data_IF_446591756571
#
_entry.id   IF_446591756571
#
_cell.length_a   1.000
_cell.length_b   1.000
_cell.length_c   1.000
_cell.angle_alpha   90.00
_cell.angle_beta   90.00
_cell.angle_gamma   90.00
#
_symmetry.space_group_name_H-M   'P 1'
#
loop_
_entity.id
_entity.type
_entity.pdbx_description
1 polymer ?
#
# COMPACT_ATOMS: atom_id res chain seq x y z
N UNK A 1 -4.34 18.86 23.01
CA UNK A 1 -4.40 18.59 24.39
C UNK A 1 -3.09 18.48 25.13
N UNK A 2 -2.73 19.30 26.02
CA UNK A 2 -1.09 18.74 26.69
C UNK A 2 -1.56 18.40 27.58
N UNK A 3 -0.89 17.11 27.74
CA UNK A 3 -0.92 16.37 28.99
C UNK A 3 0.56 16.71 30.40
N UNK A 4 0.23 17.02 31.46
CA UNK A 4 1.14 17.21 32.37
C UNK A 4 1.10 16.55 33.20
N UNK A 5 2.93 15.84 33.17
CA UNK A 5 3.38 14.69 34.26
C UNK A 5 3.58 15.49 34.96
N UNK A 6 3.52 15.23 36.43
CA UNK A 6 4.02 15.84 37.62
C UNK A 6 4.57 15.12 38.48
N UNK A 7 5.78 15.29 38.73
CA UNK A 7 6.77 13.97 40.27
C UNK A 7 6.80 15.34 40.93
N UNK A 8 5.99 14.92 42.09
CA UNK A 8 6.22 15.49 43.61
C UNK A 8 6.98 14.15 44.44
N UNK A 9 8.44 15.24 44.92
CA UNK A 9 9.35 14.57 46.29
C UNK A 9 9.22 14.75 47.27
N UNK A 10 7.44 16.02 47.30
CA UNK A 10 7.32 16.77 48.68
C UNK A 10 7.94 17.69 49.31
N UNK A 11 8.85 17.99 48.72
CA UNK A 11 9.95 19.55 48.85
C UNK A 11 9.80 20.95 47.45
N UNK A 12 9.80 19.63 45.89
CA UNK A 12 9.55 20.75 44.98
C UNK A 12 8.61 19.67 43.87
N UNK A 13 7.86 20.78 43.23
CA UNK A 13 7.06 19.84 42.15
C UNK A 13 8.01 20.12 40.64
N UNK A 14 8.17 18.97 39.95
CA UNK A 14 9.22 19.21 38.54
C UNK A 14 7.66 19.10 37.14
N UNK A 15 7.34 19.66 37.08
CA UNK A 15 6.33 19.69 35.83
C UNK A 15 6.85 19.44 34.64
N UNK A 16 6.62 18.28 33.97
CA UNK A 16 7.01 18.06 32.30
C UNK A 16 5.91 18.41 31.32
N UNK A 17 5.73 19.36 30.48
CA UNK A 17 4.70 19.17 29.36
C UNK A 17 4.96 18.42 28.02
N UNK A 18 4.24 17.70 27.73
CA UNK A 18 4.51 16.62 26.71
C UNK A 18 3.43 16.74 25.81
N UNK A 19 3.65 16.95 24.64
CA UNK A 19 2.48 16.50 23.25
C UNK A 19 2.22 15.16 23.35
N UNK A 20 0.75 15.34 23.19
CA UNK A 20 0.18 13.68 22.93
C UNK A 20 0.11 13.28 21.71
N UNK A 21 1.09 12.48 21.44
CA UNK A 21 1.31 12.17 19.97
C UNK A 21 -0.03 11.54 19.43
N UNK A 22 -1.03 11.19 19.96
CA UNK A 22 -2.54 11.32 18.94
C UNK A 22 -3.02 12.31 18.20
N UNK A 23 -3.37 11.50 16.90
CA UNK A 23 -3.47 12.57 16.04
C UNK A 23 -4.66 12.48 15.89
N UNK A 24 -5.77 12.88 16.19
CA UNK A 24 -7.39 13.47 15.59
C UNK A 24 -7.64 12.93 14.17
N UNK A 25 -8.29 11.77 13.98
CA UNK A 25 -8.23 11.73 12.74
C UNK A 25 -9.34 11.95 11.99
N UNK A 26 -9.73 12.62 10.93
CA UNK A 26 -11.22 12.83 10.50
C UNK A 26 -11.42 11.16 8.95
N UNK A 27 -11.99 10.52 9.96
CA UNK A 27 -12.29 9.52 8.81
C UNK A 27 -12.90 9.96 8.00
N UNK A 28 -12.95 10.11 6.45
CA UNK A 28 -13.99 9.73 5.23
C UNK A 28 -13.89 8.36 5.25
N UNK A 29 -15.16 7.67 5.24
CA UNK A 29 -15.08 6.47 4.98
C UNK A 29 -14.94 5.88 3.19
N UNK A 30 -14.45 5.64 2.42
CA UNK A 30 -14.05 5.13 1.27
C UNK A 30 -15.01 3.60 0.90
N UNK A 31 -16.00 3.74 0.32
CA UNK A 31 -16.01 2.67 -0.39
C UNK A 31 -14.47 1.37 -1.18
N UNK A 32 -14.45 0.35 -0.41
CA UNK A 32 -13.46 -0.72 -1.17
C UNK A 32 -13.63 -1.02 -2.46
N UNK A 33 -12.63 -0.65 -3.34
CA UNK A 33 -12.95 -1.32 -4.78
C UNK A 33 -13.94 -2.88 -5.00
N UNK A 34 -14.87 -2.52 -6.11
CA UNK A 34 -15.85 -3.88 -5.95
C UNK A 34 -15.03 -5.46 -6.36
N UNK A 35 -15.24 -5.97 -5.78
CA UNK A 35 -14.40 -7.47 -6.07
C UNK A 35 -14.83 -8.51 -7.32
N UNK A 36 -14.21 -8.92 -7.48
CA UNK A 36 -14.52 -9.79 -8.93
C UNK A 36 -14.96 -11.30 -8.83
N UNK A 37 -15.66 -11.76 -9.15
CA UNK A 37 -16.54 -13.08 -8.77
C UNK A 37 -15.22 -13.96 -9.42
N UNK A 38 -14.27 -13.96 -10.36
CA UNK A 38 -13.48 -14.82 -11.06
C UNK A 38 -12.67 -14.34 -12.36
N UNK A 39 -11.94 -13.95 -12.05
CA UNK A 39 -10.44 -13.62 -12.28
C UNK A 39 -9.81 -14.03 -14.12
N UNK A 40 -10.45 -15.19 -14.55
CA UNK A 40 -10.44 -15.96 -16.25
C UNK A 40 -10.67 -14.80 -16.51
N UNK A 41 -9.47 -14.37 -17.72
CA UNK A 41 -9.54 -13.43 -18.81
C UNK A 41 -9.53 -11.80 -18.29
N UNK A 42 -8.93 -12.13 -17.32
CA UNK A 42 -8.48 -10.43 -16.46
C UNK A 42 -6.94 -9.97 -17.08
N UNK A 43 -6.77 -8.83 -16.97
CA UNK A 43 -5.60 -8.18 -17.24
C UNK A 43 -4.98 -7.80 -15.31
N UNK A 44 -4.29 -8.37 -15.18
CA UNK A 44 -3.70 -7.96 -13.98
C UNK A 44 -2.00 -7.44 -13.94
N UNK A 45 -2.19 -6.29 -13.53
CA UNK A 45 -0.90 -5.63 -12.89
C UNK A 45 0.01 -6.03 -12.09
N UNK A 46 1.10 -6.20 -11.92
CA UNK A 46 2.76 -6.46 -11.45
C UNK A 46 3.18 -5.28 -10.98
N UNK A 47 2.97 -5.02 -9.63
CA UNK A 47 3.78 -3.90 -9.23
C UNK A 47 5.31 -4.43 -8.24
N UNK A 48 5.80 -3.80 -8.86
CA UNK A 48 7.61 -3.87 -8.01
C UNK A 48 8.23 -2.96 -7.72
N UNK A 49 8.48 -2.93 -6.21
CA UNK A 49 9.06 -1.35 -6.09
C UNK A 49 10.67 -1.39 -6.24
N UNK A 50 10.96 -2.28 -6.51
CA UNK A 50 12.62 -2.13 -6.98
C UNK A 50 13.00 -3.61 -5.61
N UNK A 51 12.29 -3.80 -4.58
CA UNK A 51 13.11 -4.18 -3.20
C UNK A 51 13.43 -5.90 -4.14
N UNK A 52 14.39 -6.32 -3.41
CA UNK A 52 15.03 -7.96 -3.67
C UNK A 52 14.36 -8.49 -3.02
N UNK A 53 14.04 -9.87 -4.74
CA UNK A 53 12.99 -10.83 -4.69
C UNK A 53 11.51 -10.70 -4.63
N UNK A 54 11.70 -9.11 -4.58
CA UNK A 54 9.89 -8.80 -5.15
C UNK A 54 9.15 -9.11 -6.00
N UNK A 55 9.75 -9.24 -7.47
CA UNK A 55 10.32 -9.67 -8.23
C UNK A 55 9.99 -11.45 -8.32
N UNK A 56 10.57 -11.70 -8.24
CA UNK A 56 11.18 -13.39 -7.72
C UNK A 56 9.15 -14.01 -7.08
N UNK A 57 8.70 -12.87 -6.10
CA UNK A 57 7.48 -13.11 -5.70
C UNK A 57 6.20 -13.24 -6.72
N UNK A 58 6.51 -12.06 -7.28
CA UNK A 58 5.49 -11.51 -8.08
C UNK A 58 5.26 -12.67 -9.02
N UNK A 59 6.28 -12.62 -10.14
CA UNK A 59 6.64 -14.41 -10.83
C UNK A 59 5.92 -15.21 -10.76
N UNK A 60 6.36 -15.72 -9.12
CA UNK A 60 5.42 -17.01 -8.57
C UNK A 60 3.80 -17.03 -8.33
N UNK A 61 3.54 -15.39 -8.03
CA UNK A 61 1.93 -15.46 -7.86
C UNK A 61 1.35 -15.50 -9.51
N UNK A 62 2.55 -15.03 -10.32
CA UNK A 62 1.47 -14.62 -11.90
C UNK A 62 1.57 -16.20 -12.47
N UNK A 63 2.55 -17.16 -11.96
CA UNK A 63 2.45 -18.51 -11.87
C UNK A 63 1.25 -18.97 -12.11
N UNK A 64 1.27 -19.14 -10.47
CA UNK A 64 0.14 -19.89 -9.83
C UNK A 64 -1.49 -19.32 -10.47
N UNK A 65 -1.45 -17.67 -10.69
CA UNK A 65 -3.11 -17.53 -11.42
C UNK A 65 -2.80 -18.12 -12.15
N UNK A 66 -1.99 -18.42 -13.70
CA UNK A 66 -1.57 -18.75 -15.06
C UNK A 66 -2.35 -20.10 -14.77
N UNK A 67 -2.19 -21.16 -13.64
CA UNK A 67 -2.59 -22.77 -13.32
C UNK A 67 -4.17 -22.46 -13.10
N UNK A 68 -4.34 -21.57 -11.93
CA UNK A 68 -5.48 -21.51 -11.82
C UNK A 68 -6.99 -20.77 -12.40
N UNK A 69 -6.64 -19.95 -13.21
CA UNK A 69 -7.83 -18.98 -14.31
C UNK A 69 -7.12 -18.92 -15.55
N UNK A 70 -8.06 -19.16 -16.71
CA UNK A 70 -8.14 -19.12 -18.47
C UNK A 70 -7.61 -17.95 -18.30
N UNK A 71 -7.16 -17.40 -19.78
CA UNK A 71 -7.23 -16.33 -20.23
C UNK A 71 -6.47 -15.37 -19.95
N UNK A 72 -5.61 -14.93 -19.00
CA UNK A 72 -5.01 -14.02 -17.85
C UNK A 72 -4.09 -13.68 -18.81
N UNK A 73 -4.02 -12.64 -18.59
CA UNK A 73 -2.71 -11.74 -19.12
C UNK A 73 -2.04 -10.84 -18.01
N UNK A 74 -1.19 -10.54 -17.70
CA UNK A 74 0.21 -9.65 -16.86
C UNK A 74 0.71 -8.43 -17.75
N UNK A 75 0.78 -7.77 -17.04
CA UNK A 75 1.59 -6.47 -17.19
C UNK A 75 2.42 -5.51 -15.98
N UNK A 76 3.91 -5.67 -16.19
CA UNK A 76 4.82 -5.54 -15.00
C UNK A 76 4.67 -3.72 -14.70
N UNK A 77 3.92 -3.42 -13.67
CA UNK A 77 4.03 -1.83 -13.75
C UNK A 77 5.31 -1.31 -12.35
N UNK A 78 5.89 -0.34 -12.28
CA UNK A 78 7.23 0.20 -11.88
C UNK A 78 7.00 1.80 -11.69
N UNK A 79 7.20 2.31 -10.63
CA UNK A 79 7.16 3.73 -10.97
C UNK A 79 8.87 4.45 -11.20
N UNK A 80 9.56 3.80 -11.48
CA UNK A 80 11.33 4.18 -11.81
C UNK A 80 11.92 4.20 -10.60
N UNK A 81 13.05 4.66 -10.87
CA UNK A 81 14.25 4.58 -9.82
C UNK A 81 13.92 5.19 -8.40
N UNK A 82 13.31 6.75 -8.80
CA UNK A 82 12.73 6.96 -7.24
C UNK A 82 11.62 6.56 -6.61
N UNK A 83 10.99 5.42 -7.29
CA UNK A 83 9.72 4.68 -6.77
C UNK A 83 8.27 5.81 -6.40
N UNK A 84 8.46 6.54 -6.89
CA UNK A 84 7.08 7.70 -6.56
C UNK A 84 5.88 7.41 -7.56
N UNK A 85 4.80 7.08 -7.17
CA UNK A 85 3.85 7.05 -8.00
C UNK A 85 2.90 8.61 -7.73
N UNK A 86 2.73 9.37 -9.00
CA UNK A 86 2.87 10.43 -10.01
C UNK A 86 1.62 10.21 -10.16
N UNK A 87 0.19 11.43 -10.24
CA UNK A 87 -0.47 11.47 -10.99
C UNK A 87 -0.77 10.61 -12.76
N UNK A 88 0.49 11.02 -13.52
CA UNK A 88 0.66 10.70 -14.42
C UNK A 88 1.09 8.98 -14.37
N UNK A 89 1.84 8.33 -13.57
CA UNK A 89 1.64 6.86 -13.27
C UNK A 89 0.25 6.51 -12.93
N UNK A 90 -0.35 7.01 -12.29
CA UNK A 90 -1.82 6.21 -11.83
C UNK A 90 -2.89 6.65 -13.06
N UNK A 91 -2.58 7.38 -13.73
CA UNK A 91 -2.94 7.84 -15.15
C UNK A 91 -2.94 6.70 -15.94
N UNK A 92 -1.21 6.24 -16.52
CA UNK A 92 -0.58 5.47 -16.85
C UNK A 92 -1.10 3.82 -16.63
N UNK A 93 -1.40 3.60 -15.21
CA UNK A 93 -2.03 2.17 -15.02
C UNK A 93 -3.52 2.49 -15.35
N UNK A 94 -4.31 3.43 -15.46
CA UNK A 94 -5.66 3.40 -15.88
C UNK A 94 -5.82 2.78 -17.13
N UNK A 95 -4.93 3.68 -18.21
CA UNK A 95 -4.81 3.69 -19.32
C UNK A 95 -4.47 1.97 -20.11
N UNK A 96 -3.90 1.39 -18.87
CA UNK A 96 -2.84 -0.12 -19.79
C UNK A 96 -3.96 -0.88 -19.28
N UNK A 97 -5.28 -0.98 -18.93
CA UNK A 97 -6.41 -1.79 -18.83
C UNK A 97 -6.40 -2.67 -17.73
N UNK A 98 -5.56 -2.82 -16.54
CA UNK A 98 -5.39 -3.35 -15.72
C UNK A 98 -6.54 -3.55 -14.98
N UNK A 99 -7.22 -4.45 -14.57
CA UNK A 99 -8.11 -4.88 -13.45
C UNK A 99 -8.22 -5.28 -12.12
N UNK A 100 -6.74 -4.95 -11.84
CA UNK A 100 -6.42 -5.38 -10.14
C UNK A 100 -5.20 -5.54 -10.38
N UNK A 101 -4.35 -5.44 -9.09
CA UNK A 101 -2.90 -5.15 -9.22
C UNK A 101 -2.53 -5.84 -7.89
N UNK A 102 -1.57 -6.30 -7.93
CA UNK A 102 -0.67 -7.58 -6.75
C UNK A 102 0.69 -6.62 -7.03
N UNK A 103 1.17 -6.29 -5.67
CA UNK A 103 1.99 -5.43 -5.35
C UNK A 103 2.81 -6.44 -4.55
N UNK A 104 4.10 -6.25 -4.59
CA UNK A 104 5.02 -6.27 -3.38
C UNK A 104 6.36 -5.21 -3.38
N UNK A 105 7.19 -4.94 -2.37
CA UNK A 105 7.17 -5.57 -1.16
C UNK A 105 6.54 -4.51 -0.36
N UNK A 106 6.48 -4.45 1.12
CA UNK A 106 6.71 -3.46 1.88
C UNK A 106 8.06 -3.72 2.55
N UNK A 107 8.26 -1.90 3.17
CA UNK A 107 9.78 -2.35 3.29
C UNK A 107 9.41 -3.34 5.19
#
# INVERSE_FOLDING_TARGET
>A
MNPKIAVQDGKSVATLRVLNPVVAHKFRPIAPAKRHGDLSGMKIGLYWNYKKHGDVALSRVKELLIERYEGMSFEWLETGPVNEATEEWFESVRLSGVQGVVATTGD
#
